data_IF_449749286417
#
_entry.id   IF_449749286417
#
_cell.length_a   1.000
_cell.length_b   1.000
_cell.length_c   1.000
_cell.angle_alpha   90.00
_cell.angle_beta   90.00
_cell.angle_gamma   90.00
#
_symmetry.space_group_name_H-M   'P 1'
#
loop_
_entity.id
_entity.type
_entity.pdbx_description
1 polymer ?
#
# COMPACT_ATOMS: atom_id res chain seq x y z
N UNK A 1 -19.88 15.25 -5.16
CA UNK A 1 -19.82 14.00 -6.20
C UNK A 1 -20.30 12.55 -6.20
N UNK A 2 -19.80 11.78 -5.81
CA UNK A 2 -20.08 10.91 -5.17
C UNK A 2 -21.75 10.73 -3.79
N UNK A 3 -21.38 11.36 -3.11
CA UNK A 3 -22.68 11.66 -2.11
C UNK A 3 -23.83 12.44 -2.52
N UNK A 4 -23.92 12.89 -3.94
CA UNK A 4 -25.27 13.51 -4.83
C UNK A 4 -25.53 12.68 -5.60
N UNK A 5 -24.90 11.70 -6.17
CA UNK A 5 -25.74 10.61 -6.64
C UNK A 5 -27.11 10.16 -6.29
N UNK A 6 -27.99 10.11 -6.86
CA UNK A 6 -29.38 9.55 -6.33
C UNK A 6 -29.18 8.37 -6.53
N UNK A 7 -28.75 7.91 -6.50
CA UNK A 7 -28.51 6.16 -7.32
C UNK A 7 -27.40 5.09 -6.73
N UNK A 8 -26.77 5.70 -5.56
CA UNK A 8 -25.66 5.17 -5.05
C UNK A 8 -25.85 4.33 -4.14
N UNK A 9 -27.05 4.39 -3.17
CA UNK A 9 -27.08 3.66 -1.98
C UNK A 9 -27.41 2.08 -1.92
N UNK A 10 -26.37 1.60 -0.95
CA UNK A 10 -26.33 0.32 -0.97
C UNK A 10 -25.00 -0.02 -2.10
N UNK A 11 -24.42 0.53 -2.84
CA UNK A 11 -23.46 0.18 -3.55
C UNK A 11 -21.80 0.12 -2.77
N UNK A 12 -21.17 -0.35 -2.98
CA UNK A 12 -19.63 -0.96 -2.44
C UNK A 12 -18.91 -0.63 -3.62
N UNK A 13 -17.73 0.81 -3.37
CA UNK A 13 -16.58 0.89 -4.48
C UNK A 13 -15.72 1.61 -3.48
N UNK A 14 -14.62 0.83 -4.80
CA UNK A 14 -13.18 0.44 -4.08
C UNK A 14 -13.10 1.76 -4.46
N UNK A 15 -11.89 2.32 -3.66
CA UNK A 15 -10.76 3.64 -3.39
C UNK A 15 -9.51 2.71 -3.54
N UNK A 16 -8.84 2.68 -5.06
CA UNK A 16 -7.60 1.80 -5.54
C UNK A 16 -7.07 2.47 -6.66
N UNK A 17 -5.54 2.43 -6.43
CA UNK A 17 -4.99 2.75 -7.40
C UNK A 17 -5.18 2.46 -8.82
N UNK A 18 -5.54 2.91 -10.21
CA UNK A 18 -5.37 2.61 -11.58
C UNK A 18 -4.21 1.90 -11.47
N UNK A 19 -3.53 1.84 -10.76
CA UNK A 19 -2.13 1.18 -11.79
C UNK A 19 -1.78 0.81 -10.08
N UNK A 20 -2.30 -0.53 -9.70
CA UNK A 20 -1.84 -1.60 -8.97
C UNK A 20 0.09 -1.76 -8.66
N UNK A 21 0.10 -1.37 -7.73
CA UNK A 21 2.27 -1.52 -7.31
C UNK A 21 2.10 -2.92 -6.68
N UNK A 22 2.91 -3.74 -7.20
CA UNK A 22 3.92 -5.12 -6.72
C UNK A 22 4.52 -4.85 -5.33
N UNK A 23 4.25 -5.73 -3.99
CA UNK A 23 4.99 -4.98 -3.15
C UNK A 23 6.24 -4.39 -3.18
N UNK A 24 6.98 -5.75 -4.16
CA UNK A 24 8.65 -5.42 -4.10
C UNK A 24 9.18 -3.97 -4.82
N UNK A 25 8.05 -3.28 -5.91
CA UNK A 25 8.21 -2.22 -6.83
C UNK A 25 8.17 -0.85 -5.81
N UNK A 26 7.07 -1.08 -4.95
CA UNK A 26 6.52 -0.32 -4.01
C UNK A 26 8.28 -0.21 -2.98
N UNK A 27 8.48 -1.44 -2.50
CA UNK A 27 10.06 -1.24 -1.83
C UNK A 27 10.94 -0.68 -2.65
N UNK A 28 11.33 -0.53 -3.79
CA UNK A 28 12.05 0.13 -4.68
C UNK A 28 11.78 1.51 -4.94
N UNK A 29 10.86 1.65 -4.84
CA UNK A 29 10.27 3.00 -4.56
C UNK A 29 10.99 3.74 -3.39
N UNK A 30 10.72 3.20 -2.90
CA UNK A 30 10.79 3.61 -1.28
C UNK A 30 12.32 3.98 -1.17
N UNK A 31 12.90 2.76 -0.91
CA UNK A 31 14.26 3.27 -1.52
C UNK A 31 14.77 3.79 -2.11
N UNK A 32 14.31 4.07 -3.21
CA UNK A 32 15.12 5.18 -4.31
C UNK A 32 14.39 6.81 -4.14
N UNK A 33 13.46 7.16 -3.00
CA UNK A 33 12.96 8.18 -2.13
C UNK A 33 13.85 8.49 -1.59
N UNK A 34 13.97 7.43 -0.50
CA UNK A 34 15.11 7.69 0.52
C UNK A 34 16.57 8.02 0.18
N UNK A 35 16.93 7.63 -1.43
CA UNK A 35 18.65 7.79 -1.52
C UNK A 35 19.36 6.33 -1.06
N UNK A 36 18.34 5.23 -0.78
CA UNK A 36 18.94 3.87 -0.47
C UNK A 36 19.15 2.98 -1.66
N UNK A 37 19.84 1.88 -1.63
CA UNK A 37 19.66 0.71 -2.32
C UNK A 37 18.51 -0.40 -1.47
N UNK A 38 17.67 -0.96 -2.70
CA UNK A 38 16.63 -1.91 -1.94
C UNK A 38 17.72 -3.30 -1.72
N UNK A 39 16.53 -4.33 -1.01
CA UNK A 39 17.14 -5.08 -0.35
C UNK A 39 17.24 -6.45 -1.25
N UNK A 40 18.24 -6.76 -1.59
CA UNK A 40 18.59 -8.14 -2.72
C UNK A 40 18.18 -9.34 -2.45
N UNK A 41 17.89 -9.54 -1.01
CA UNK A 41 17.04 -10.90 -0.18
C UNK A 41 15.46 -11.11 -0.07
N UNK A 42 15.08 -11.91 -0.21
CA UNK A 42 13.46 -12.05 0.07
C UNK A 42 13.08 -12.72 1.03
N UNK A 43 12.94 -12.40 1.96
CA UNK A 43 11.92 -12.65 3.30
C UNK A 43 11.29 -14.04 3.04
N UNK A 44 11.20 -15.62 3.00
CA UNK A 44 10.01 -16.14 3.44
C UNK A 44 8.92 -15.55 4.11
N UNK A 45 7.61 -16.01 3.81
CA UNK A 45 5.98 -15.19 4.39
C UNK A 45 6.88 -16.02 6.17
N UNK A 46 6.81 -17.33 5.80
CA UNK A 46 6.60 -18.31 7.29
C UNK A 46 7.70 -17.62 7.89
N UNK A 47 8.81 -17.16 7.52
CA UNK A 47 9.70 -16.39 8.55
C UNK A 47 9.16 -15.30 9.12
N UNK A 48 8.60 -14.51 8.10
CA UNK A 48 8.20 -13.25 8.63
C UNK A 48 6.72 -13.14 9.83
N UNK A 49 5.97 -14.60 9.44
CA UNK A 49 4.85 -15.18 10.14
C UNK A 49 5.55 -15.42 11.56
N UNK A 50 6.61 -16.31 11.67
CA UNK A 50 7.29 -16.76 13.07
C UNK A 50 7.93 -15.69 13.28
N UNK A 51 8.57 -14.31 13.41
CA UNK A 51 8.94 -13.55 14.02
C UNK A 51 8.33 -12.83 14.58
N UNK A 52 6.98 -12.17 13.42
CA UNK A 52 5.76 -11.58 14.25
C UNK A 52 4.87 -11.89 15.16
N UNK A 53 4.69 -13.51 15.38
CA UNK A 53 4.45 -14.27 16.65
C UNK A 53 5.44 -13.67 17.90
N UNK A 54 6.44 -13.84 17.47
CA UNK A 54 7.58 -14.11 19.26
C UNK A 54 7.29 -12.61 20.07
N UNK A 55 6.77 -12.77 21.22
CA UNK A 55 6.86 -11.79 22.19
C UNK A 55 8.04 -10.68 21.89
N UNK A 56 7.45 -9.56 21.50
CA UNK A 56 8.36 -8.20 21.09
C UNK A 56 8.55 -8.03 20.07
N UNK A 57 8.02 -8.79 18.85
CA UNK A 57 7.73 -8.52 17.77
C UNK A 57 7.60 -7.37 16.64
N UNK A 58 6.44 -6.44 17.76
CA UNK A 58 6.50 -5.06 17.32
C UNK A 58 7.49 -3.60 17.79
N UNK A 59 8.86 -4.57 18.11
CA UNK A 59 9.64 -4.03 18.29
C UNK A 59 10.85 -4.01 17.25
N UNK A 60 11.03 -5.17 15.96
CA UNK A 60 11.69 -5.45 15.24
C UNK A 60 11.01 -4.93 13.80
N UNK A 61 9.49 -4.34 13.94
CA UNK A 61 8.62 -4.29 12.80
C UNK A 61 8.17 -3.19 13.01
N UNK A 62 9.02 -2.23 13.99
CA UNK A 62 8.66 -0.19 13.97
C UNK A 62 7.43 -0.23 14.31
N UNK A 63 6.93 -0.82 15.45
CA UNK A 63 5.89 -0.74 15.88
C UNK A 63 4.63 -1.39 15.10
N UNK A 64 4.49 -2.28 14.05
CA UNK A 64 3.48 -2.97 13.35
C UNK A 64 3.05 -4.10 14.33
N UNK A 65 1.56 -4.10 14.45
CA UNK A 65 0.96 -5.24 15.22
C UNK A 65 1.36 -6.73 14.11
N UNK A 66 0.51 -7.68 14.44
CA UNK A 66 0.55 -8.85 13.98
C UNK A 66 -0.43 -9.13 12.89
N UNK A 67 -1.83 -8.28 13.25
CA UNK A 67 -2.80 -8.37 12.44
C UNK A 67 -2.22 -7.47 11.29
N UNK A 68 -1.92 -6.21 11.02
CA UNK A 68 -0.92 -5.24 10.02
C UNK A 68 0.12 -6.50 8.97
N UNK A 69 1.00 -6.67 9.96
CA UNK A 69 1.41 -7.82 9.11
C UNK A 69 1.23 -9.35 8.53
N UNK A 70 -0.01 -9.86 8.89
CA UNK A 70 -0.41 -10.53 8.19
C UNK A 70 -1.29 -9.83 7.27
N UNK A 71 -1.64 -8.95 7.40
CA UNK A 71 -2.51 -8.02 6.05
C UNK A 71 -2.00 -7.60 4.95
N UNK A 72 -0.69 -7.19 5.77
CA UNK A 72 0.86 -6.64 4.38
C UNK A 72 0.99 -7.66 3.68
N UNK A 73 1.27 -9.12 4.64
CA UNK A 73 1.56 -10.14 3.39
C UNK A 73 0.59 -11.09 2.95
N UNK A 74 -0.66 -10.91 3.02
CA UNK A 74 -1.94 -11.12 2.04
C UNK A 74 -1.94 -9.81 0.45
N UNK A 75 -1.61 -10.71 -0.57
CA UNK A 75 -2.08 -10.40 -1.55
C UNK A 75 -3.47 -10.23 -2.04
N UNK A 76 -3.59 -8.80 -2.11
CA UNK A 76 -5.01 -8.04 -2.59
C UNK A 76 -5.27 -7.11 -3.56
N UNK A 77 -5.94 -7.20 -4.57
CA UNK A 77 -5.77 -6.10 -5.80
C UNK A 77 -7.12 -5.57 -5.68
N UNK A 78 -7.90 -4.24 -5.73
CA UNK A 78 -9.26 -3.88 -5.73
C UNK A 78 -9.34 -3.34 -7.27
N UNK A 79 -10.46 -3.21 -7.95
CA UNK A 79 -10.70 -2.39 -9.13
C UNK A 79 -11.36 -1.22 -8.82
N UNK A 80 -11.30 -0.05 -9.10
CA UNK A 80 -11.48 1.09 -8.71
C UNK A 80 -12.74 1.42 -10.46
N UNK A 81 -12.92 0.65 -11.07
CA UNK A 81 -13.62 0.90 -12.32
C UNK A 81 -15.20 1.52 -12.07
N UNK A 82 -15.88 0.64 -11.27
CA UNK A 82 -17.49 0.69 -10.61
C UNK A 82 -17.54 2.52 -9.73
N UNK A 83 -15.87 3.03 -9.69
CA UNK A 83 -15.99 4.43 -9.31
C UNK A 83 -15.83 5.20 -10.08
N UNK A 84 -14.84 5.47 -11.08
CA UNK A 84 -14.45 5.82 -12.37
C UNK A 84 -15.78 5.52 -13.41
N UNK A 85 -16.68 4.69 -13.63
CA UNK A 85 -17.86 4.51 -13.88
C UNK A 85 -19.16 5.97 -13.62
N UNK A 86 -18.52 6.12 -12.54
CA UNK A 86 -19.51 7.41 -11.99
C UNK A 86 -19.04 9.01 -12.56
N UNK A 87 -17.75 8.68 -13.41
CA UNK A 87 -16.99 10.05 -13.56
C UNK A 87 -16.24 10.63 -12.39
N UNK A 88 -15.58 9.76 -11.45
CA UNK A 88 -15.00 10.13 -10.76
C UNK A 88 -13.23 10.22 -11.39
N UNK A 89 -12.46 10.73 -10.91
CA UNK A 89 -11.49 11.42 -11.63
C UNK A 89 -10.33 11.23 -10.52
N UNK A 90 -9.28 10.37 -10.07
CA UNK A 90 -8.31 10.59 -9.43
C UNK A 90 -7.34 12.02 -9.67
N UNK A 91 -6.92 12.55 -8.33
CA UNK A 91 -5.78 13.74 -8.88
C UNK A 91 -4.40 12.88 -9.13
N UNK A 92 -4.41 11.83 -8.31
CA UNK A 92 -2.80 11.55 -8.44
C UNK A 92 -3.89 9.86 -8.77
N UNK A 93 -3.29 9.39 -9.96
CA UNK A 93 -3.63 7.70 -10.35
C UNK A 93 -2.70 7.09 -10.44
N UNK A 94 -1.90 7.64 -9.75
CA UNK A 94 -0.91 6.41 -9.31
C UNK A 94 0.06 6.86 -8.03
N UNK A 95 0.20 6.66 -7.19
CA UNK A 95 1.19 6.65 -5.85
C UNK A 95 2.38 6.75 -6.10
N UNK A 96 3.53 6.72 -7.22
CA UNK A 96 4.82 6.86 -7.42
C UNK A 96 4.64 8.83 -7.16
N UNK A 97 4.57 9.24 -7.80
CA UNK A 97 4.72 10.97 -7.74
C UNK A 97 4.45 11.48 -6.02
N UNK A 98 3.45 11.04 -5.60
CA UNK A 98 2.97 11.43 -4.42
C UNK A 98 3.96 10.66 -3.30
N UNK A 99 4.21 9.85 -3.02
CA UNK A 99 5.05 9.16 -2.35
C UNK A 99 6.37 9.76 -2.67
N UNK A 100 7.02 9.95 -4.12
CA UNK A 100 8.25 10.19 -3.96
C UNK A 100 8.40 12.02 -3.36
N UNK A 101 7.33 12.35 -3.29
CA UNK A 101 7.22 14.09 -2.78
C UNK A 101 7.19 13.88 -1.63
N UNK A 102 6.37 12.85 -0.38
CA UNK A 102 6.52 13.16 0.63
C UNK A 102 8.06 12.24 1.09
N UNK A 103 8.28 11.47 -0.06
CA UNK A 103 10.18 10.83 0.88
C UNK A 103 11.16 11.64 0.63
N UNK A 104 10.99 12.88 -0.07
CA UNK A 104 12.20 13.48 0.14
C UNK A 104 12.34 14.51 1.07
N UNK A 105 11.65 14.34 1.76
CA UNK A 105 11.62 14.82 3.23
C UNK A 105 12.04 14.26 4.44
N UNK A 106 12.01 12.72 3.86
CA UNK A 106 13.24 12.15 4.51
C UNK A 106 14.20 11.37 4.48
N UNK A 107 15.08 12.10 3.20
CA UNK A 107 16.45 12.22 3.18
C UNK A 107 16.96 12.22 3.75
N UNK A 108 17.81 10.81 3.94
CA UNK A 108 19.06 10.72 5.41
C UNK A 108 20.40 11.62 4.60
#
# INVERSE_FOLDING_TARGET
>A
YLAQSENTSGEVFHIADDYPVACDELIAMICSGLGIKPPRFKIPRAIVKIIGALPGSKYIFGGASKELLDYFLYSQSYSNGKLKSRGFVFKNPSAHQPLMRILKNFRL
#
